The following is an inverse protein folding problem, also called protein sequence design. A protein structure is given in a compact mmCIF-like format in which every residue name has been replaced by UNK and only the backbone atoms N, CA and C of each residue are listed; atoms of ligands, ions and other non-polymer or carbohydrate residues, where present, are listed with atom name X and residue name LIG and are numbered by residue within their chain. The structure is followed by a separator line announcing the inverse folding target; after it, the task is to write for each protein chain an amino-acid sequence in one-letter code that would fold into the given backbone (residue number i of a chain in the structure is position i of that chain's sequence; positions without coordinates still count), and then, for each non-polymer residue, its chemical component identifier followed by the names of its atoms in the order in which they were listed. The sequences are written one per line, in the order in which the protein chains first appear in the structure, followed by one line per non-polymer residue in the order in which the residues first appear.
data_IF_464440950002
#
_entry.id   IF_464440950002
#
_cell.length_a   1.000
_cell.length_b   1.000
_cell.length_c   1.000
_cell.angle_alpha   90.00
_cell.angle_beta   90.00
_cell.angle_gamma   90.00
#
_symmetry.space_group_name_H-M   'P 1'
#
loop_
_entity.id
_entity.type
_entity.pdbx_description
1 polymer ?
#
# COMPACT_ATOMS: atom_id res chain seq x y z
N UNK A 1 -14.06 -22.69 -35.21
CA UNK A 1 -15.07 -21.15 -34.64
C UNK A 1 -14.84 -21.86 -32.97
N UNK A 2 -14.34 -20.65 -32.39
CA UNK A 2 -14.48 -20.53 -30.40
C UNK A 2 -12.78 -21.11 -30.57
N UNK A 3 -12.34 -19.75 -30.15
CA UNK A 3 -10.86 -19.93 -29.96
C UNK A 3 -10.17 -18.77 -29.34
N UNK A 4 -11.49 -17.60 -29.09
CA UNK A 4 -10.55 -16.45 -28.82
C UNK A 4 -11.19 -15.76 -27.60
N UNK A 5 -11.99 -16.30 -26.68
CA UNK A 5 -12.41 -16.06 -25.57
C UNK A 5 -11.95 -16.04 -24.49
N UNK A 6 -10.54 -16.89 -24.14
CA UNK A 6 -9.68 -17.00 -23.56
C UNK A 6 -8.70 -16.03 -23.19
N UNK A 7 -8.10 -15.26 -23.57
CA UNK A 7 -7.09 -14.22 -23.77
C UNK A 7 -7.63 -12.70 -23.21
N UNK A 8 -8.73 -12.38 -23.58
CA UNK A 8 -9.29 -11.53 -22.68
C UNK A 8 -9.82 -11.60 -20.87
N UNK A 9 -9.42 -13.02 -20.80
CA UNK A 9 -9.79 -12.99 -19.27
C UNK A 9 -8.71 -12.99 -18.11
N UNK A 10 -7.38 -13.27 -19.10
CA UNK A 10 -6.07 -13.30 -18.21
C UNK A 10 -5.34 -12.25 -18.05
N UNK A 11 -6.25 -10.71 -18.95
CA UNK A 11 -5.87 -9.35 -18.87
C UNK A 11 -6.77 -8.74 -18.04
N UNK A 12 -7.63 -8.78 -17.74
CA UNK A 12 -8.58 -8.15 -16.48
C UNK A 12 -7.93 -8.45 -14.76
N UNK A 13 -7.24 -9.87 -14.72
CA UNK A 13 -7.16 -10.18 -13.49
C UNK A 13 -5.97 -9.75 -13.27
N UNK A 14 -4.56 -9.35 -13.73
CA UNK A 14 -3.65 -9.11 -14.44
C UNK A 14 -3.29 -7.17 -13.64
N UNK A 15 -4.38 -6.65 -13.95
CA UNK A 15 -4.03 -5.33 -14.01
C UNK A 15 -4.81 -4.86 -12.97
N UNK A 16 -5.60 -5.66 -11.90
CA UNK A 16 -6.38 -5.28 -10.71
C UNK A 16 -4.89 -5.47 -9.31
N UNK A 17 -4.21 -6.20 -9.42
CA UNK A 17 -3.06 -6.88 -8.59
C UNK A 17 -1.69 -5.45 -8.27
N UNK A 18 -1.86 -4.62 -9.98
CA UNK A 18 -0.95 -3.87 -9.74
C UNK A 18 -1.37 -2.30 -8.98
N UNK A 19 -2.43 -2.16 -8.12
CA UNK A 19 -2.92 -0.91 -7.65
C UNK A 19 -2.91 -0.84 -6.20
N UNK A 20 -2.83 -1.72 -5.47
CA UNK A 20 -2.95 -2.33 -4.09
C UNK A 20 -1.27 -2.41 -3.08
N UNK A 21 -0.46 -2.25 -4.00
CA UNK A 21 0.89 -2.87 -3.17
C UNK A 21 2.10 -1.21 -3.87
N UNK A 22 1.38 0.01 -3.30
CA UNK A 22 2.34 0.57 -2.19
C UNK A 22 2.02 -0.29 -1.24
N UNK A 23 3.10 -1.09 -0.78
CA UNK A 23 3.45 -1.11 0.91
C UNK A 23 3.80 -0.14 1.54
N UNK A 24 3.60 0.16 2.67
CA UNK A 24 4.76 1.30 3.58
C UNK A 24 6.14 0.72 3.31
N UNK A 25 6.85 1.80 2.97
CA UNK A 25 8.23 1.38 3.48
C UNK A 25 8.25 1.76 5.05
N UNK A 26 8.08 0.49 5.32
CA UNK A 26 8.51 -0.02 6.71
C UNK A 26 10.03 0.06 7.08
N UNK A 27 10.30 1.16 7.75
CA UNK A 27 11.69 1.62 8.16
C UNK A 27 12.39 0.25 9.46
N UNK A 28 13.04 -0.21 8.49
CA UNK A 28 14.02 -1.33 9.41
C UNK A 28 15.42 -0.42 9.81
N UNK A 29 15.38 0.27 10.69
CA UNK A 29 16.95 0.78 10.92
C UNK A 29 17.19 -0.38 12.06
N UNK A 30 18.39 -1.25 12.20
CA UNK A 30 18.77 -2.22 13.17
C UNK A 30 18.90 -1.06 15.26
N UNK A 31 18.24 -1.35 15.67
CA UNK A 31 18.46 -0.79 16.81
C UNK A 31 19.31 -1.58 17.47
N UNK A 32 20.56 -1.01 18.50
CA UNK A 32 20.87 -1.22 19.27
C UNK A 32 21.92 0.09 20.16
N UNK A 33 21.50 0.65 20.79
CA UNK A 33 21.89 1.10 22.24
C UNK A 33 21.68 2.35 22.79
N UNK A 34 21.08 2.44 24.11
CA UNK A 34 20.27 2.88 24.91
C UNK A 34 21.17 4.48 25.61
N UNK A 35 20.13 5.29 25.84
CA UNK A 35 20.66 6.05 26.67
C UNK A 35 21.39 7.43 27.17
N UNK A 36 21.20 8.65 26.96
CA UNK A 36 21.39 9.77 27.65
C UNK A 36 20.50 10.89 27.02
N UNK A 37 19.43 11.63 27.80
CA UNK A 37 19.32 13.34 27.61
C UNK A 37 19.90 14.18 27.98
N UNK A 38 20.41 15.12 26.99
CA UNK A 38 21.01 16.86 26.89
C UNK A 38 20.00 17.68 26.08
N UNK A 39 19.68 18.76 25.95
CA UNK A 39 19.18 19.60 25.48
C UNK A 39 19.66 20.83 25.30
N UNK A 40 19.71 22.13 24.32
CA UNK A 40 20.16 21.87 22.90
C UNK A 40 21.39 22.88 22.61
N UNK A 41 22.60 22.87 21.78
CA UNK A 41 23.54 23.99 21.29
C UNK A 41 23.63 23.74 19.65
N UNK A 42 23.43 24.75 19.28
CA UNK A 42 23.59 24.74 17.99
C UNK A 42 24.66 24.61 17.22
N UNK A 43 24.61 23.57 16.50
CA UNK A 43 25.87 23.07 15.94
C UNK A 43 25.31 22.76 14.45
N UNK A 44 26.14 23.92 13.48
CA UNK A 44 26.26 23.75 12.05
C UNK A 44 26.18 22.30 11.80
N UNK A 45 25.19 21.41 11.39
CA UNK A 45 25.52 19.84 10.54
C UNK A 45 26.44 20.11 9.51
N UNK A 46 27.66 19.56 9.67
CA UNK A 46 27.98 19.33 8.77
C UNK A 46 27.52 17.97 8.19
N UNK A 47 27.49 18.32 6.73
CA UNK A 47 26.34 17.53 5.61
C UNK A 47 26.66 16.16 5.81
N UNK A 48 25.64 15.37 6.01
CA UNK A 48 26.38 13.87 6.54
C UNK A 48 26.18 13.42 5.05
N UNK A 49 27.90 12.56 4.84
CA UNK A 49 28.35 12.31 3.77
C UNK A 49 27.03 11.06 3.51
N UNK A 50 26.98 10.80 1.66
CA UNK A 50 26.17 9.83 1.32
C UNK A 50 26.46 8.59 1.46
N UNK A 51 25.02 7.84 1.70
CA UNK A 51 25.24 6.47 2.30
C UNK A 51 24.98 5.74 0.85
N UNK A 52 26.18 5.01 0.50
CA UNK A 52 25.50 3.45 -0.84
C UNK A 52 25.01 2.36 -0.25
N UNK A 53 24.14 1.80 -0.10
CA UNK A 53 24.01 0.27 0.46
C UNK A 53 23.76 -0.67 -0.90
N UNK A 54 24.13 -1.74 -1.17
CA UNK A 54 24.16 -2.53 -2.28
C UNK A 54 23.51 -3.54 -2.07
N UNK A 55 22.44 -4.48 -2.12
CA UNK A 55 22.12 -5.54 -1.65
C UNK A 55 22.26 -6.73 -2.92
N UNK A 56 22.18 -7.88 -2.70
CA UNK A 56 22.34 -8.94 -3.78
C UNK A 56 21.66 -10.23 -3.58
N UNK A 57 20.68 -10.79 -4.10
CA UNK A 57 20.40 -12.20 -3.58
C UNK A 57 19.64 -12.98 -4.62
N UNK A 58 19.78 -13.89 -4.41
CA UNK A 58 18.53 -14.83 -5.14
C UNK A 58 17.47 -15.48 -4.57
N UNK A 59 16.68 -15.64 -4.96
CA UNK A 59 14.63 -15.96 -4.39
C UNK A 59 14.11 -16.71 -5.09
N UNK A 60 13.93 -17.72 -4.68
CA UNK A 60 12.60 -18.38 -4.89
C UNK A 60 11.62 -18.68 -3.96
N UNK A 61 10.40 -18.73 -4.67
CA UNK A 61 8.84 -19.09 -4.22
C UNK A 61 7.82 -20.00 -4.83
N UNK A 62 7.47 -20.26 -3.96
CA UNK A 62 5.75 -21.60 -4.20
C UNK A 62 5.09 -20.58 -4.11
N UNK A 63 3.80 -20.17 -4.56
CA UNK A 63 2.85 -19.95 -4.75
C UNK A 63 1.37 -21.00 -4.41
N UNK A 64 1.16 -20.99 -3.03
CA UNK A 64 -0.02 -22.11 -2.99
C UNK A 64 -1.34 -21.70 -2.95
N UNK A 65 -1.99 -22.27 -3.74
CA UNK A 65 -3.03 -22.12 -4.00
C UNK A 65 -4.16 -23.58 -4.08
N UNK A 66 -5.55 -23.40 -3.22
CA UNK A 66 -6.07 -24.74 -3.15
C UNK A 66 -5.70 -26.06 -2.80
N UNK A 67 -4.28 -25.74 -1.47
CA UNK A 67 -4.07 -26.54 -0.27
C UNK A 67 -5.21 -28.17 -0.23
N UNK A 68 -5.06 -28.84 -0.17
CA UNK A 68 -5.97 -29.76 0.58
C UNK A 68 -6.42 -29.67 2.21
N UNK A 69 -5.33 -28.95 2.93
CA UNK A 69 -5.76 -28.19 3.99
C UNK A 69 -6.57 -26.72 4.28
N UNK A 70 -6.63 -26.37 2.89
CA UNK A 70 -6.94 -24.92 2.87
C UNK A 70 -5.98 -23.87 2.81
N UNK A 71 -5.32 -23.67 3.28
CA UNK A 71 -4.35 -23.07 3.15
C UNK A 71 -4.15 -22.26 1.62
N UNK A 72 -3.56 -20.79 1.77
CA UNK A 72 -3.39 -20.21 0.18
C UNK A 72 -2.44 -19.10 1.10
N UNK A 73 -1.34 -18.80 -0.36
CA UNK A 73 -0.19 -17.39 -0.09
C UNK A 73 0.76 -17.95 -0.37
N UNK A 74 2.15 -17.94 0.20
CA UNK A 74 2.99 -18.25 -0.23
C UNK A 74 4.62 -18.61 0.72
N UNK A 75 5.55 -19.58 0.18
CA UNK A 75 6.80 -19.94 0.90
C UNK A 75 8.00 -19.27 -0.10
N UNK A 76 8.70 -18.26 0.46
CA UNK A 76 9.82 -18.66 -0.25
C UNK A 76 11.03 -18.51 0.30
N UNK A 77 12.36 -18.52 -0.42
CA UNK A 77 14.06 -18.73 0.33
C UNK A 77 14.80 -17.70 -0.12
N UNK A 78 15.35 -17.36 0.49
CA UNK A 78 16.11 -16.40 -0.15
C UNK A 78 17.51 -16.49 0.49
N UNK A 79 18.87 -16.73 -0.79
CA UNK A 79 20.13 -16.36 -0.43
C UNK A 79 20.63 -15.19 -0.89
N UNK A 80 21.70 -14.30 0.36
CA UNK A 80 21.99 -13.37 -0.10
C UNK A 80 23.58 -13.27 -0.32
N UNK A 81 23.73 -12.50 -1.55
CA UNK A 81 25.29 -12.75 -2.07
C UNK A 81 26.11 -12.59 -0.99
N UNK A 82 26.98 -13.07 -0.28
CA UNK A 82 27.93 -13.08 0.47
C UNK A 82 27.58 -12.75 2.14
N UNK A 83 26.16 -13.24 2.07
CA UNK A 83 25.22 -13.39 2.93
C UNK A 83 24.66 -14.57 3.55
N UNK A 84 23.75 -14.72 4.29
CA UNK A 84 22.86 -16.23 4.96
C UNK A 84 22.33 -16.51 3.66
N UNK A 85 21.07 -17.55 4.35
CA UNK A 85 19.95 -17.98 3.57
C UNK A 85 18.89 -17.58 4.97
N UNK A 86 17.66 -17.29 4.11
CA UNK A 86 16.74 -17.00 4.54
C UNK A 86 15.09 -17.49 4.17
N UNK A 87 14.28 -18.07 5.35
CA UNK A 87 13.18 -19.05 4.53
C UNK A 87 11.96 -17.89 4.94
N UNK A 88 10.87 -17.54 3.98
CA UNK A 88 9.47 -16.80 4.37
C UNK A 88 8.45 -17.45 4.51
N UNK A 89 7.79 -17.44 5.82
CA UNK A 89 6.69 -18.32 5.08
C UNK A 89 5.27 -16.97 5.44
N UNK A 90 4.33 -17.34 4.25
CA UNK A 90 3.00 -16.25 4.55
C UNK A 90 1.69 -17.20 3.92
N UNK A 91 1.37 -18.00 4.66
CA UNK A 91 0.25 -18.65 4.39
C UNK A 91 -1.23 -18.23 5.12
N UNK A 92 -2.59 -17.96 4.89
CA UNK A 92 -3.87 -17.87 5.33
C UNK A 92 -4.44 -18.63 5.29
N UNK A 93 -5.76 -18.96 5.89
CA UNK A 93 -6.50 -19.61 5.43
C UNK A 93 -7.76 -19.33 6.62
N UNK A 94 -9.20 -19.37 5.64
CA UNK A 94 -10.22 -18.66 6.48
C UNK A 94 -10.92 -20.38 7.13
N UNK A 95 -11.47 -20.19 8.02
CA UNK A 95 -11.96 -20.97 8.91
C UNK A 95 -13.29 -20.89 9.07
N UNK A 96 -14.29 -21.25 9.95
CA UNK A 96 -15.82 -21.05 9.91
C UNK A 96 -16.61 -19.71 10.10
N UNK A 97 -17.80 -19.22 9.09
CA UNK A 97 -18.38 -18.57 9.82
C UNK A 97 -18.51 -18.16 11.21
N UNK A 98 -18.60 -16.88 11.72
CA UNK A 98 -18.97 -16.60 13.10
C UNK A 98 -20.20 -15.52 13.06
N UNK A 99 -21.19 -15.35 13.60
CA UNK A 99 -21.91 -14.39 13.98
C UNK A 99 -21.54 -13.86 15.27
N UNK A 100 -21.71 -12.42 14.71
CA UNK A 100 -20.63 -11.52 15.89
C UNK A 100 -22.00 -10.87 16.42
N UNK A 101 -21.61 -10.36 17.83
CA UNK A 101 -22.37 -9.96 18.85
C UNK A 101 -23.65 -8.87 18.64
N UNK A 102 -23.68 -8.06 17.45
CA UNK A 102 -24.27 -7.15 16.36
C UNK A 102 -25.28 -7.61 15.74
N UNK A 103 -25.02 -9.22 15.32
CA UNK A 103 -25.67 -10.20 14.37
C UNK A 103 -25.20 -9.95 12.85
N UNK A 104 -24.22 -9.53 12.59
CA UNK A 104 -23.40 -9.43 11.56
C UNK A 104 -22.65 -11.02 11.62
N UNK A 105 -22.26 -11.33 10.14
CA UNK A 105 -21.29 -13.21 9.85
C UNK A 105 -19.90 -12.31 9.94
N UNK A 106 -19.31 -13.15 10.27
CA UNK A 106 -17.33 -12.56 9.81
C UNK A 106 -16.99 -13.91 9.36
N UNK A 107 -15.43 -13.80 9.49
CA UNK A 107 -14.67 -15.60 9.56
C UNK A 107 -13.68 -15.45 10.23
N UNK A 108 -13.49 -16.89 10.77
CA UNK A 108 -12.37 -16.98 11.61
C UNK A 108 -11.19 -16.98 10.72
N UNK A 109 -10.32 -16.21 11.12
CA UNK A 109 -8.80 -16.67 9.69
C UNK A 109 -7.91 -16.94 10.43
N UNK A 110 -6.72 -17.76 9.93
CA UNK A 110 -5.86 -18.21 10.53
C UNK A 110 -4.88 -17.84 9.50
N UNK A 111 -3.30 -17.28 10.17
CA UNK A 111 -2.29 -16.93 9.30
C UNK A 111 -1.25 -17.66 10.18
N UNK A 112 -0.04 -18.45 9.31
CA UNK A 112 0.81 -18.84 9.29
C UNK A 112 1.68 -17.96 8.80
N UNK A 113 3.12 -17.72 9.79
CA UNK A 113 4.20 -16.74 9.38
C UNK A 113 5.06 -17.32 9.72
N UNK A 114 6.06 -16.91 9.18
CA UNK A 114 7.43 -16.95 9.84
C UNK A 114 8.06 -15.66 10.16
N UNK A 115 9.02 -15.54 10.80
CA UNK A 115 10.26 -14.02 10.77
C UNK A 115 10.49 -14.09 9.31
N UNK A 116 10.75 -12.19 9.28
CA UNK A 116 10.93 -11.51 8.07
C UNK A 116 12.17 -12.33 7.07
N UNK A 117 13.43 -12.91 8.59
CA UNK A 117 14.52 -13.55 7.76
C UNK A 117 15.02 -14.77 8.59
N UNK A 118 13.63 -15.54 8.78
CA UNK A 118 13.39 -16.98 9.22
C UNK A 118 14.71 -17.48 9.02
N UNK A 119 15.87 -17.87 10.08
CA UNK A 119 16.77 -18.76 10.09
C UNK A 119 16.99 -19.90 11.29
N UNK A 120 16.18 -19.45 12.18
CA UNK A 120 16.28 -20.27 13.60
C UNK A 120 14.93 -21.06 13.23
N UNK A 121 15.41 -22.75 13.94
CA UNK A 121 16.46 -22.88 14.83
C UNK A 121 17.59 -23.51 13.97
N UNK A 122 17.07 -23.56 12.30
CA UNK A 122 18.39 -23.95 11.85
C UNK A 122 18.35 -25.66 11.51
N UNK A 123 18.74 -26.30 10.36
CA UNK A 123 19.53 -25.58 9.25
C UNK A 123 18.58 -24.64 8.76
N UNK A 124 19.47 -23.58 7.66
CA UNK A 124 18.53 -23.46 6.52
C UNK A 124 19.42 -23.91 5.06
N UNK A 125 19.51 -24.26 4.41
CA UNK A 125 20.04 -24.47 3.11
C UNK A 125 19.00 -24.43 1.84
N UNK A 126 19.74 -23.64 1.13
CA UNK A 126 19.29 -22.80 -0.20
C UNK A 126 20.54 -22.79 -1.48
N UNK A 127 19.74 -23.68 -2.37
CA UNK A 127 20.45 -23.84 -3.39
C UNK A 127 19.78 -23.45 -4.97
N UNK A 128 20.22 -22.23 -5.71
CA UNK A 128 19.74 -21.63 -6.89
C UNK A 128 20.44 -21.70 -7.21
N UNK A 129 20.60 -22.23 -8.42
CA UNK A 129 21.15 -22.28 -9.81
C UNK A 129 21.26 -20.60 -10.39
N UNK A 130 22.62 -20.04 -10.59
CA UNK A 130 22.63 -19.04 -10.93
C UNK A 130 21.84 -18.32 -12.18
N UNK A 131 21.68 -19.56 -13.15
CA UNK A 131 20.86 -19.55 -14.39
C UNK A 131 19.06 -19.47 -14.28
N UNK A 132 18.95 -19.20 -12.62
CA UNK A 132 17.91 -19.64 -12.85
C UNK A 132 16.79 -20.84 -13.77
N UNK A 133 16.75 -21.88 -13.18
CA UNK A 133 16.79 -23.27 -13.67
C UNK A 133 16.19 -23.67 -12.83
N UNK A 134 16.82 -24.40 -11.91
CA UNK A 134 16.09 -24.91 -10.58
C UNK A 134 16.47 -24.20 -9.11
N UNK A 135 15.80 -24.43 -8.01
CA UNK A 135 15.91 -23.81 -6.77
C UNK A 135 15.57 -25.27 -5.76
N UNK A 136 16.57 -25.55 -5.01
CA UNK A 136 15.88 -26.45 -4.31
C UNK A 136 16.45 -25.85 -2.10
N UNK A 137 15.65 -25.89 -1.75
CA UNK A 137 15.79 -25.80 -0.34
C UNK A 137 15.03 -26.61 0.63
N UNK A 138 15.96 -26.39 1.96
CA UNK A 138 16.00 -27.45 3.00
C UNK A 138 15.88 -26.55 4.46
N UNK A 139 14.98 -26.44 5.32
CA UNK A 139 14.89 -25.28 6.14
C UNK A 139 14.31 -25.64 7.35
N UNK A 140 14.78 -25.26 8.71
CA UNK A 140 13.68 -25.85 9.44
C UNK A 140 13.85 -24.67 10.45
N UNK A 141 12.68 -24.37 10.40
CA UNK A 141 12.13 -22.94 11.19
C UNK A 141 11.13 -22.71 12.10
N UNK A 142 10.93 -21.89 12.97
CA UNK A 142 10.12 -21.68 14.06
C UNK A 142 9.09 -20.55 13.01
N UNK A 143 7.74 -21.03 13.38
CA UNK A 143 6.20 -20.64 13.17
C UNK A 143 5.35 -20.22 14.00
N UNK A 144 4.85 -18.68 13.63
CA UNK A 144 3.87 -18.44 14.16
C UNK A 144 2.12 -18.45 13.55
N UNK A 145 1.15 -19.30 14.21
CA UNK A 145 -0.04 -18.99 14.07
C UNK A 145 -0.99 -18.09 14.89
N UNK A 146 -1.07 -17.02 13.82
CA UNK A 146 -2.26 -16.37 14.63
C UNK A 146 -3.69 -16.62 13.57
N UNK A 147 -4.20 -17.03 15.28
CA UNK A 147 -6.23 -16.94 14.79
C UNK A 147 -6.64 -15.64 15.13
N UNK A 148 -7.10 -15.53 13.93
CA UNK A 148 -8.09 -14.16 14.49
C UNK A 148 -9.91 -14.87 14.85
N UNK A 149 -10.02 -14.93 15.75
CA UNK A 149 -11.61 -15.06 15.80
C UNK A 149 -12.85 -14.61 14.85
N UNK A 150 -12.39 -13.17 14.54
CA UNK A 150 -13.60 -12.66 13.77
C UNK A 150 -14.10 -11.49 14.93
N UNK A 151 -15.25 -10.95 14.62
CA UNK A 151 -16.19 -9.70 15.43
C UNK A 151 -14.92 -9.00 15.99
N UNK A 152 -14.18 -8.41 15.27
CA UNK A 152 -13.08 -7.47 16.15
C UNK A 152 -12.66 -8.15 17.35
N UNK A 153 -12.49 -9.40 17.87
CA UNK A 153 -11.28 -10.35 18.64
C UNK A 153 -10.18 -9.97 18.56
N UNK A 154 -9.11 -10.18 19.56
CA UNK A 154 -7.60 -10.26 19.03
C UNK A 154 -7.07 -11.31 18.79
N UNK A 155 -6.25 -11.02 18.00
CA UNK A 155 -5.63 -12.12 17.36
C UNK A 155 -5.11 -13.41 18.69
N UNK A 156 -5.43 -14.36 18.28
CA UNK A 156 -4.60 -15.40 19.37
C UNK A 156 -2.94 -15.89 18.28
N UNK A 157 -2.39 -15.19 18.88
CA UNK A 157 -1.08 -15.91 18.43
C UNK A 157 -0.51 -16.92 19.60
N UNK A 158 -0.06 -18.30 18.29
CA UNK A 158 0.40 -19.36 19.44
C UNK A 158 2.17 -19.30 18.37
N UNK A 159 3.50 -19.73 19.01
CA UNK A 159 4.63 -20.42 18.63
C UNK A 159 4.25 -21.60 18.24
N UNK A 160 4.34 -22.27 17.21
CA UNK A 160 4.62 -23.21 16.74
C UNK A 160 6.39 -23.76 16.88
N UNK A 161 5.89 -25.35 17.16
CA UNK A 161 7.34 -25.84 17.11
C UNK A 161 8.02 -25.76 16.10
N UNK A 162 9.56 -25.60 15.64
CA UNK A 162 10.36 -26.20 14.28
C UNK A 162 9.76 -26.42 13.75
N UNK A 163 9.42 -26.49 12.13
CA UNK A 163 9.01 -27.12 11.36
C UNK A 163 9.73 -27.31 10.62
N UNK A 164 10.38 -28.31 10.02
CA UNK A 164 10.73 -28.51 8.43
C UNK A 164 10.30 -28.25 7.31
N UNK A 165 10.70 -27.60 6.29
CA UNK A 165 10.03 -26.90 4.94
C UNK A 165 10.89 -27.00 3.92
N UNK A 166 10.54 -27.92 2.81
CA UNK A 166 10.95 -28.15 1.61
C UNK A 166 10.41 -27.87 0.80
N UNK A 167 11.15 -26.75 -0.07
CA UNK A 167 10.62 -25.91 -1.48
C UNK A 167 11.78 -26.33 -2.52
N UNK A 168 11.33 -26.83 -3.84
CA UNK A 168 11.64 -27.30 -5.36
C UNK A 168 11.23 -26.17 -6.02
N UNK A 169 11.69 -25.58 -6.73
CA UNK A 169 11.03 -24.85 -8.12
C UNK A 169 12.29 -25.12 -9.61
N UNK A 170 11.10 -25.37 -10.72
CA UNK A 170 11.94 -25.62 -12.06
C UNK A 170 11.72 -24.26 -12.75
N UNK A 171 12.22 -23.79 -13.21
CA UNK A 171 12.24 -22.67 -14.16
C UNK A 171 11.59 -23.45 -15.49
N UNK A 172 10.21 -22.90 -15.59
CA UNK A 172 9.57 -22.95 -17.18
C UNK A 172 10.01 -21.96 -18.12
N UNK A 173 9.96 -20.82 -18.13
CA UNK A 173 9.90 -19.88 -19.12
C UNK A 173 11.47 -19.36 -19.32
N UNK A 174 11.20 -18.59 -20.86
CA UNK A 174 12.87 -17.75 -20.67
C UNK A 174 13.23 -17.28 -19.09
N UNK A 175 14.29 -16.28 -19.01
CA UNK A 175 14.32 -15.45 -18.16
C UNK A 175 13.82 -13.99 -18.53
N UNK A 176 13.32 -13.19 -18.03
CA UNK A 176 12.95 -12.03 -18.27
C UNK A 176 13.56 -10.82 -17.42
N UNK A 177 13.60 -9.84 -17.92
CA UNK A 177 14.67 -8.73 -16.80
C UNK A 177 13.45 -7.73 -16.75
N UNK A 178 13.43 -7.41 -15.64
CA UNK A 178 12.71 -5.85 -14.66
C UNK A 178 13.77 -5.04 -13.97
N UNK A 179 13.72 -3.48 -14.16
CA UNK A 179 14.36 -2.70 -13.39
C UNK A 179 13.13 -1.93 -12.86
N UNK A 180 13.38 -1.35 -11.71
CA UNK A 180 12.74 -0.23 -11.15
C UNK A 180 13.27 0.49 -10.78
N UNK A 181 13.29 1.78 -10.82
CA UNK A 181 14.25 2.97 -10.06
C UNK A 181 13.04 3.88 -9.41
N UNK A 182 13.33 4.40 -8.30
CA UNK A 182 12.49 5.31 -8.07
C UNK A 182 14.10 6.44 -7.15
N UNK A 183 13.15 7.98 -6.98
CA UNK A 183 13.56 8.78 -6.49
C UNK A 183 12.89 9.60 -5.25
N UNK A 184 13.29 10.52 -4.20
CA UNK A 184 12.57 11.35 -3.72
C UNK A 184 13.80 12.54 -3.56
N UNK A 185 13.51 13.44 -3.94
CA UNK A 185 14.39 14.52 -3.64
C UNK A 185 13.85 15.83 -3.28
N UNK A 186 14.75 16.63 -2.69
CA UNK A 186 13.66 17.82 -1.88
C UNK A 186 14.71 18.46 -1.57
N UNK A 187 14.76 20.08 -1.75
CA UNK A 187 16.20 21.19 -1.43
C UNK A 187 17.89 20.72 -1.59
N UNK A 188 18.16 19.68 -0.88
CA UNK A 188 19.54 19.13 -1.04
C UNK A 188 19.59 17.60 -0.52
N UNK A 189 18.45 16.97 -0.11
CA UNK A 189 18.35 15.82 -0.06
C UNK A 189 17.58 14.61 -1.13
N UNK A 190 18.22 13.59 -0.95
CA UNK A 190 18.21 12.45 -2.12
C UNK A 190 17.92 11.05 -0.97
N UNK A 191 16.77 10.58 -1.78
CA UNK A 191 16.70 9.47 -1.82
C UNK A 191 16.59 8.60 -3.22
N UNK A 192 17.34 7.63 -3.45
CA UNK A 192 16.99 6.89 -4.31
C UNK A 192 17.58 5.48 -4.86
N UNK A 193 16.50 4.81 -5.06
CA UNK A 193 16.45 3.05 -4.88
C UNK A 193 16.41 2.81 -6.68
N UNK A 194 17.35 1.67 -6.56
CA UNK A 194 17.73 1.48 -8.24
C UNK A 194 17.59 -0.29 -8.32
N UNK A 195 16.40 -0.64 -8.45
CA UNK A 195 16.31 -2.60 -8.26
C UNK A 195 16.60 -2.91 -10.25
N UNK A 196 17.06 -4.40 -9.88
CA UNK A 196 17.42 -5.02 -11.26
C UNK A 196 17.42 -6.47 -11.12
N UNK A 197 16.06 -6.85 -11.84
CA UNK A 197 15.62 -8.34 -11.44
C UNK A 197 16.17 -9.24 -12.69
N UNK A 198 16.45 -10.08 -12.45
CA UNK A 198 16.32 -11.66 -13.58
C UNK A 198 15.97 -12.32 -13.07
N UNK A 199 14.34 -12.53 -13.58
CA UNK A 199 13.42 -13.28 -13.01
C UNK A 199 12.57 -14.65 -14.39
N UNK A 200 12.59 -15.74 -13.45
CA UNK A 200 11.40 -16.77 -14.85
C UNK A 200 10.69 -17.42 -13.86
N UNK A 201 9.36 -17.56 -14.42
CA UNK A 201 8.10 -18.29 -13.57
C UNK A 201 8.49 -19.69 -14.21
N UNK A 202 8.10 -20.59 -13.41
CA UNK A 202 8.72 -21.55 -12.88
C UNK A 202 7.39 -22.73 -12.15
N UNK A 203 7.68 -24.28 -12.21
CA UNK A 203 6.50 -24.38 -11.02
C UNK A 203 7.61 -25.01 -10.11
N UNK A 204 6.97 -25.27 -8.94
CA UNK A 204 7.56 -25.90 -7.65
C UNK A 204 6.52 -26.77 -6.90
N UNK A 205 7.09 -27.26 -5.88
CA UNK A 205 6.39 -27.84 -5.16
C UNK A 205 7.16 -27.57 -3.14
N UNK A 206 6.16 -27.43 -2.58
CA UNK A 206 6.30 -26.93 -0.79
C UNK A 206 5.66 -27.86 -0.10
N UNK A 207 6.40 -27.86 1.14
CA UNK A 207 6.07 -29.21 2.00
C UNK A 207 6.27 -28.49 3.51
N UNK A 208 5.36 -28.34 4.14
CA UNK A 208 5.75 -28.09 5.89
C UNK A 208 5.11 -28.82 6.21
N UNK A 209 6.46 -29.61 7.54
CA UNK A 209 6.28 -30.75 8.09
C UNK A 209 4.63 -30.83 8.92
N UNK A 210 3.75 -31.57 9.11
CA UNK A 210 2.61 -31.49 9.61
C UNK A 210 1.45 -30.60 9.16
N UNK A 211 1.49 -29.32 8.54
CA UNK A 211 0.81 -28.54 8.24
C UNK A 211 0.68 -28.05 6.69
N UNK A 212 2.00 -28.51 6.01
CA UNK A 212 1.02 -28.55 4.38
C UNK A 212 1.80 -29.67 3.73
N UNK A 213 1.02 -30.57 3.74
CA UNK A 213 1.41 -31.61 2.32
C UNK A 213 2.24 -30.95 1.32
N UNK A 214 2.73 -32.17 0.64
CA UNK A 214 3.57 -31.79 -0.46
C UNK A 214 2.41 -30.99 -1.80
N UNK A 215 2.75 -29.73 -1.70
CA UNK A 215 1.60 -29.05 -3.06
C UNK A 215 2.55 -28.31 -4.01
N UNK A 216 1.93 -28.86 -5.21
CA UNK A 216 2.88 -28.64 -6.07
C UNK A 216 1.94 -27.35 -6.81
N UNK A 217 2.66 -26.39 -7.82
CA UNK A 217 2.10 -24.81 -8.13
C UNK A 217 2.70 -24.57 -9.68
N UNK A 218 1.82 -24.54 -10.30
CA UNK A 218 2.66 -23.27 -11.55
C UNK A 218 2.53 -22.42 -11.53
N UNK A 219 2.40 -21.61 -10.68
CA UNK A 219 2.59 -20.33 -9.76
C UNK A 219 3.65 -20.24 -8.98
N UNK A 220 4.72 -20.33 -9.29
CA UNK A 220 6.01 -20.33 -8.89
C UNK A 220 7.02 -19.55 -9.65
N UNK A 221 8.07 -18.98 -9.00
CA UNK A 221 9.07 -17.97 -9.74
C UNK A 221 10.61 -18.23 -9.19
N UNK A 222 11.91 -18.20 -9.86
CA UNK A 222 13.27 -17.85 -9.53
C UNK A 222 13.16 -16.36 -9.34
N UNK A 223 14.08 -15.73 -9.29
CA UNK A 223 14.53 -14.36 -9.15
C UNK A 223 16.15 -14.24 -8.64
N UNK A 224 16.66 -13.07 -9.48
CA UNK A 224 17.87 -12.69 -8.78
C UNK A 224 17.81 -11.19 -9.13
N UNK A 225 18.02 -10.42 -7.98
CA UNK A 225 17.83 -9.05 -7.44
C UNK A 225 19.05 -8.56 -7.12
N UNK A 226 19.01 -7.41 -7.66
CA UNK A 226 20.21 -6.10 -7.52
C UNK A 226 19.51 -5.09 -7.01
N UNK A 227 19.84 -4.80 -5.97
CA UNK A 227 19.54 -3.48 -4.76
C UNK A 227 20.32 -2.33 -4.91
N UNK A 228 19.98 -1.02 -5.38
CA UNK A 228 21.21 0.06 -5.24
C UNK A 228 20.41 1.04 -4.40
N UNK A 229 21.00 1.09 -3.36
CA UNK A 229 20.16 2.61 -2.55
C UNK A 229 21.19 3.66 -2.23
N UNK A 230 20.83 4.99 -2.65
CA UNK A 230 21.96 5.58 -2.67
C UNK A 230 20.91 6.88 -1.41
N UNK A 231 21.61 7.19 -0.35
CA UNK A 231 21.07 8.45 0.45
C UNK A 231 21.78 9.61 0.62
N UNK A 232 21.08 10.78 0.59
CA UNK A 232 22.34 12.14 1.26
C UNK A 232 21.56 12.70 1.83
N UNK A 233 21.84 13.35 3.35
CA UNK A 233 20.80 14.07 3.81
C UNK A 233 19.75 13.16 4.46
N UNK A 234 18.97 13.86 4.88
CA UNK A 234 17.63 13.30 5.04
C UNK A 234 17.04 12.80 4.37
N UNK A 235 16.02 11.50 4.99
CA UNK A 235 15.08 11.25 4.32
C UNK A 235 13.77 12.09 3.64
N UNK A 236 13.91 12.53 2.56
CA UNK A 236 13.03 13.72 2.44
C UNK A 236 10.97 12.91 2.51
N UNK A 237 10.23 13.98 3.13
CA UNK A 237 8.94 13.13 3.30
C UNK A 237 8.34 12.95 2.13
N UNK A 238 7.63 12.36 1.25
CA UNK A 238 7.03 11.84 0.02
C UNK A 238 5.59 12.56 0.44
N UNK A 239 4.49 13.70 -0.07
CA UNK A 239 3.41 13.65 -0.05
C UNK A 239 3.16 13.15 -1.17
N UNK A 240 1.57 13.23 -1.06
CA UNK A 240 0.70 12.55 -2.17
C UNK A 240 0.63 13.43 -3.40
N UNK A 241 0.15 12.38 -4.61
CA UNK A 241 0.30 13.11 -5.59
C UNK A 241 -1.24 13.61 -5.96
N UNK A 242 -1.67 14.64 -5.56
CA UNK A 242 -3.05 15.02 -5.93
C UNK A 242 -3.52 15.90 -7.94
N UNK A 243 -2.49 15.73 -8.86
CA UNK A 243 -2.25 15.67 -9.73
C UNK A 243 -2.74 15.26 -10.60
N UNK A 244 -3.48 15.17 -11.92
CA UNK A 244 -3.80 13.92 -12.94
C UNK A 244 -2.67 13.89 -13.40
N UNK A 245 -2.11 13.08 -14.54
CA UNK A 245 -0.60 12.97 -15.77
C UNK A 245 -1.02 13.92 -16.38
N UNK A 246 0.34 14.60 -16.54
CA UNK A 246 0.50 16.24 -16.68
C UNK A 246 -0.37 17.38 -16.45
N UNK A 247 -0.97 17.26 -15.49
CA UNK A 247 -2.05 18.31 -15.19
C UNK A 247 -1.18 18.52 -13.63
N UNK A 248 -2.18 19.53 -12.82
CA UNK A 248 -2.16 20.50 -11.49
C UNK A 248 -2.70 19.87 -10.99
N UNK A 249 -2.20 19.76 -9.40
CA UNK A 249 -3.43 19.13 -8.63
C UNK A 249 -3.27 19.72 -7.30
N UNK A 250 -4.21 20.10 -6.36
CA UNK A 250 -4.30 20.74 -4.95
C UNK A 250 -5.26 19.40 -3.65
N UNK A 251 -4.51 18.83 -2.69
CA UNK A 251 -5.82 18.26 -1.96
C UNK A 251 -5.68 18.76 -0.58
N UNK A 252 -7.21 18.94 0.10
CA UNK A 252 -6.70 19.26 1.59
C UNK A 252 -7.59 18.29 2.31
N UNK A 253 -7.90 18.09 3.42
CA UNK A 253 -8.65 17.11 3.86
C UNK A 253 -8.84 17.86 5.39
N UNK A 254 -9.86 17.77 6.18
CA UNK A 254 -9.91 17.96 7.55
C UNK A 254 -10.94 16.68 8.22
N UNK A 255 -10.52 16.66 9.51
CA UNK A 255 -11.23 15.21 10.39
C UNK A 255 -11.77 16.03 12.15
N UNK A 256 -12.39 15.74 12.11
CA UNK A 256 -13.26 16.08 13.12
C UNK A 256 -14.24 14.72 14.26
N UNK A 257 -13.46 14.93 15.42
CA UNK A 257 -14.30 13.79 16.21
C UNK A 257 -14.93 14.49 17.49
N UNK A 258 -16.00 14.10 17.99
CA UNK A 258 -16.71 15.13 18.80
C UNK A 258 -17.19 13.66 20.03
N UNK A 259 -17.06 14.49 20.93
CA UNK A 259 -17.30 13.05 22.31
C UNK A 259 -18.69 14.33 22.96
N UNK A 260 -19.56 13.57 22.13
CA UNK A 260 -21.03 14.35 22.93
C UNK A 260 -21.31 13.88 24.28
N UNK A 261 -22.10 14.53 25.29
CA UNK A 261 -21.88 13.77 26.75
C UNK A 261 -23.04 12.69 26.97
N UNK A 262 -23.85 12.56 26.12
CA UNK A 262 -24.64 11.05 26.45
C UNK A 262 -24.38 10.15 25.62
N UNK A 263 -23.29 9.91 24.95
CA UNK A 263 -22.84 9.38 23.75
C UNK A 263 -23.89 9.30 22.53
N UNK A 264 -24.64 10.14 22.26
CA UNK A 264 -25.70 10.83 20.96
C UNK A 264 -25.34 12.03 20.37
N UNK A 265 -25.39 11.72 19.29
CA UNK A 265 -24.88 12.91 17.98
C UNK A 265 -23.70 12.59 17.13
N UNK A 266 -23.22 13.50 16.49
CA UNK A 266 -22.34 13.36 15.45
C UNK A 266 -20.80 12.88 16.16
N UNK A 267 -20.02 11.96 16.15
CA UNK A 267 -18.80 11.65 16.65
C UNK A 267 -17.78 11.80 15.43
N UNK A 268 -17.94 11.48 14.61
CA UNK A 268 -16.87 11.74 13.65
C UNK A 268 -17.42 12.30 12.00
N UNK A 269 -16.83 13.21 11.12
CA UNK A 269 -16.72 13.76 10.16
C UNK A 269 -15.43 13.91 9.97
N UNK A 270 -15.21 13.71 8.63
CA UNK A 270 -14.40 13.52 7.22
C UNK A 270 -14.66 14.15 6.26
N UNK A 271 -13.73 15.63 5.93
CA UNK A 271 -14.01 15.85 4.06
C UNK A 271 -12.55 16.07 3.91
N UNK A 272 -13.01 15.83 2.27
CA UNK A 272 -11.89 15.68 1.78
C UNK A 272 -12.12 16.29 0.14
N UNK A 273 -11.21 17.26 -0.07
CA UNK A 273 -11.26 18.00 -1.28
C UNK A 273 -10.68 18.40 -2.10
N UNK A 274 -10.55 17.70 -3.47
CA UNK A 274 -9.60 17.90 -4.63
C UNK A 274 -9.91 18.80 -5.56
N UNK A 275 -8.95 19.68 -6.35
CA UNK A 275 -8.34 20.30 -7.17
C UNK A 275 -7.84 20.30 -8.28
N UNK A 276 -8.33 19.85 -9.42
CA UNK A 276 -6.99 19.27 -10.19
C UNK A 276 -7.51 20.74 -11.38
N UNK A 277 -6.33 20.57 -12.19
CA UNK A 277 -6.51 20.96 -13.62
C UNK A 277 -5.44 20.59 -14.61
N UNK A 278 -6.61 20.06 -15.60
CA UNK A 278 -5.85 18.87 -16.24
C UNK A 278 -4.77 19.02 -17.51
N UNK A 279 -4.54 18.24 -18.31
CA UNK A 279 -3.37 18.25 -18.87
C UNK A 279 -3.31 19.60 -20.14
N UNK A 280 -2.61 20.30 -20.91
CA UNK A 280 -3.10 20.93 -21.89
C UNK A 280 -3.32 19.88 -23.14
N UNK A 281 -3.92 20.21 -24.26
CA UNK A 281 -4.48 21.66 -24.32
C UNK A 281 -5.79 21.96 -23.71
N UNK A 282 -6.81 20.62 -23.40
CA UNK A 282 -7.69 20.89 -23.00
C UNK A 282 -7.98 21.68 -21.65
N UNK A 283 -7.54 21.39 -20.89
CA UNK A 283 -6.93 22.27 -18.93
C UNK A 283 -8.32 21.76 -18.51
N UNK A 284 -8.85 21.03 -18.51
CA UNK A 284 -10.11 20.44 -17.91
C UNK A 284 -9.89 20.77 -16.47
N UNK A 285 -10.63 21.89 -16.00
CA UNK A 285 -10.39 22.11 -14.08
C UNK A 285 -12.17 21.89 -13.07
N UNK A 286 -11.36 20.76 -12.08
CA UNK A 286 -12.32 19.99 -11.62
C UNK A 286 -12.05 20.73 -10.14
N UNK A 287 -12.80 20.73 -8.98
CA UNK A 287 -13.61 20.24 -7.87
C UNK A 287 -14.14 18.94 -7.66
N UNK A 288 -13.69 18.53 -6.52
CA UNK A 288 -13.92 16.83 -6.66
C UNK A 288 -13.81 17.22 -4.79
N UNK A 289 -15.15 16.24 -4.45
CA UNK A 289 -15.31 16.34 -2.92
C UNK A 289 -15.83 15.27 -2.47
N UNK A 290 -15.52 14.83 -1.30
CA UNK A 290 -15.72 13.69 -0.32
C UNK A 290 -16.10 14.00 1.17
N UNK A 291 -17.18 13.32 1.48
CA UNK A 291 -17.07 13.62 2.90
C UNK A 291 -17.73 11.97 3.58
N UNK A 292 -17.13 12.09 5.12
CA UNK A 292 -18.09 10.31 5.85
C UNK A 292 -18.37 10.88 7.25
N UNK A 293 -19.60 11.26 7.30
CA UNK A 293 -19.92 11.74 8.92
C UNK A 293 -20.32 10.01 9.83
N UNK A 294 -20.39 10.27 11.16
CA UNK A 294 -20.96 8.63 11.79
C UNK A 294 -21.93 9.78 13.00
N UNK A 295 -23.02 9.22 13.14
CA UNK A 295 -23.98 9.77 13.99
C UNK A 295 -24.65 8.81 15.18
N UNK A 296 -23.99 8.73 15.98
CA UNK A 296 -24.61 7.64 17.05
C UNK A 296 -26.07 8.41 17.20
N UNK A 297 -27.28 7.56 17.25
CA UNK A 297 -28.15 8.28 17.50
C UNK A 297 -29.36 6.67 18.59
N UNK A 298 -30.73 6.85 18.95
CA UNK A 298 -31.32 5.81 19.73
C UNK A 298 -32.07 5.61 18.68
N UNK A 299 -32.56 4.46 18.43
CA UNK A 299 -33.31 3.56 17.66
C UNK A 299 -34.76 3.51 18.69
N UNK A 300 -35.56 3.53 17.29
CA UNK A 300 -36.90 3.28 17.88
C UNK A 300 -37.11 2.46 19.50
N UNK A 301 -36.72 1.44 19.86
CA UNK A 301 -36.95 0.52 20.58
C UNK A 301 -36.30 0.99 21.78
N UNK A 302 -35.38 2.10 21.57
CA UNK A 302 -34.32 2.28 22.88
C UNK A 302 -33.15 1.89 22.49
N UNK A 303 -33.02 1.14 21.69
CA UNK A 303 -31.27 0.55 21.36
C UNK A 303 -30.13 1.86 20.79
N UNK A 304 -29.13 1.71 20.92
CA UNK A 304 -27.95 2.71 20.21
C UNK A 304 -27.79 1.98 18.86
N UNK A 305 -27.65 2.59 17.97
CA UNK A 305 -27.86 2.61 16.77
C UNK A 305 -26.73 3.73 15.86
N UNK A 306 -26.33 3.79 14.80
CA UNK A 306 -25.40 4.67 14.15
C UNK A 306 -26.22 4.84 12.47
N UNK A 307 -26.22 6.21 12.26
CA UNK A 307 -26.18 6.72 10.88
C UNK A 307 -25.53 7.23 10.43
N UNK A 308 -24.80 6.32 9.37
CA UNK A 308 -23.34 6.86 7.97
C UNK A 308 -23.89 7.48 7.03
N UNK A 309 -23.30 8.71 6.68
CA UNK A 309 -23.48 9.46 5.87
C UNK A 309 -22.52 9.55 4.59
N UNK A 310 -22.79 9.14 3.77
CA UNK A 310 -21.37 9.35 2.35
C UNK A 310 -21.65 10.55 1.31
N UNK A 311 -21.03 11.38 1.50
CA UNK A 311 -21.10 12.37 0.50
C UNK A 311 -20.22 12.28 -0.40
N UNK A 312 -20.07 11.98 -1.98
CA UNK A 312 -19.39 12.43 -2.71
C UNK A 312 -20.11 13.14 -4.24
N UNK A 313 -19.19 14.13 -4.30
CA UNK A 313 -19.80 14.98 -5.75
C UNK A 313 -18.20 16.00 -6.45
N UNK A 314 -18.76 16.31 -7.70
CA UNK A 314 -17.71 16.87 -8.10
C UNK A 314 -18.77 18.09 -9.37
N UNK A 315 -18.00 19.21 -9.77
CA UNK A 315 -18.61 20.20 -10.97
C UNK A 315 -17.07 20.72 -11.43
N UNK A 316 -17.24 21.52 -12.40
CA UNK A 316 -16.25 22.16 -13.34
C UNK A 316 -16.41 23.60 -12.02
N UNK A 317 -14.93 23.88 -11.96
CA UNK A 317 -14.68 24.90 -11.10
C UNK A 317 -13.53 26.17 -11.62
N UNK A 318 -13.44 26.84 -11.44
CA UNK A 318 -12.09 27.62 -11.90
C UNK A 318 -11.03 27.47 -10.35
N UNK A 319 -9.99 26.85 -11.09
CA UNK A 319 -8.61 26.01 -10.27
C UNK A 319 -7.34 27.17 -10.69
N UNK A 320 -7.13 27.62 -9.04
CA UNK A 320 -6.04 28.51 -9.32
C UNK A 320 -4.87 27.69 -8.70
N UNK A 321 -3.96 27.36 -9.37
CA UNK A 321 -2.70 26.96 -8.96
C UNK A 321 -1.50 27.93 -9.47
N UNK A 322 -0.80 28.28 -8.34
CA UNK A 322 0.18 29.13 -8.49
C UNK A 322 1.89 28.35 -9.35
N UNK A 323 1.99 29.06 -9.79
CA UNK A 323 4.01 28.79 -10.18
C UNK A 323 4.69 28.24 -9.06
N UNK A 324 5.25 27.16 -9.50
CA UNK A 324 5.84 26.38 -8.20
C UNK A 324 5.44 25.91 -7.39
N UNK A 325 3.95 25.98 -7.20
CA UNK A 325 2.89 25.49 -5.96
C UNK A 325 2.96 26.15 -4.85
N UNK A 326 3.22 27.43 -4.80
CA UNK A 326 2.88 28.00 -4.17
C UNK A 326 1.90 28.12 -3.19
N UNK A 327 0.90 28.16 -3.70
CA UNK A 327 -0.59 28.15 -3.14
C UNK A 327 -1.82 27.72 -4.70
N UNK A 328 -2.93 27.32 -3.63
CA UNK A 328 -3.72 26.67 -4.70
C UNK A 328 -5.24 27.04 -4.13
N UNK A 329 -6.18 27.85 -4.94
CA UNK A 329 -7.35 28.19 -4.56
C UNK A 329 -8.39 27.52 -5.65
N UNK A 330 -9.37 27.44 -4.93
CA UNK A 330 -10.49 26.65 -5.67
C UNK A 330 -11.65 26.74 -5.03
N UNK A 331 -13.12 27.07 -5.56
CA UNK A 331 -14.47 27.72 -5.15
C UNK A 331 -15.36 27.11 -5.40
N UNK A 332 -16.12 26.66 -5.55
CA UNK A 332 -17.58 25.94 -6.48
C UNK A 332 -18.78 25.57 -5.55
N UNK A 333 -20.01 25.52 -6.00
CA UNK A 333 -21.04 24.49 -5.77
C UNK A 333 -21.40 23.39 -6.13
N UNK A 334 -20.92 22.34 -5.73
CA UNK A 334 -20.69 20.95 -6.42
C UNK A 334 -22.28 20.13 -6.23
N UNK A 335 -22.70 19.46 -6.81
CA UNK A 335 -23.40 18.54 -6.40
C UNK A 335 -23.22 17.79 -6.12
N UNK A 336 -23.46 17.15 -4.53
CA UNK A 336 -23.03 15.94 -3.93
C UNK A 336 -24.30 14.97 -3.66
N UNK A 337 -23.80 13.45 -4.10
CA UNK A 337 -24.74 12.76 -3.84
C UNK A 337 -24.44 12.17 -2.32
N UNK A 338 -25.50 12.22 -1.83
CA UNK A 338 -25.48 11.98 -0.07
C UNK A 338 -25.95 10.30 0.18
N UNK A 339 -25.30 9.13 0.62
CA UNK A 339 -25.66 7.84 0.93
C UNK A 339 -25.85 8.22 2.24
N UNK A 340 -26.88 8.44 2.55
CA UNK A 340 -27.52 7.41 4.56
C UNK A 340 -27.91 6.24 4.69
N UNK A 341 -27.05 5.36 5.37
CA UNK A 341 -27.38 4.20 5.63
C UNK A 341 -27.82 4.60 7.79
N UNK A 342 -28.77 3.91 7.76
CA UNK A 342 -29.40 4.04 8.94
C UNK A 342 -29.39 2.32 9.42
N UNK A 343 -28.74 2.15 10.59
CA UNK A 343 -28.74 0.89 10.83
C UNK A 343 -30.19 0.49 12.11
N UNK A 344 -31.02 1.59 12.81
CA UNK A 344 -31.73 1.57 13.57
C UNK A 344 -32.97 0.71 12.49
N UNK A 345 -33.26 0.96 11.13
CA UNK A 345 -33.95 0.74 10.37
C UNK A 345 -33.16 -0.62 9.03
N UNK A 346 -32.13 -0.47 9.16
CA UNK A 346 -31.79 -1.44 8.06
C UNK A 346 -31.67 -0.87 6.81
N UNK A 347 -32.37 0.66 6.82
CA UNK A 347 -32.36 1.29 5.11
C UNK A 347 -30.97 1.50 5.01
N UNK A 348 -31.44 2.81 3.15
CA UNK A 348 -30.42 3.20 2.86
C UNK A 348 -31.40 4.17 1.76
N UNK A 349 -30.89 5.28 1.89
CA UNK A 349 -31.56 6.38 1.16
C UNK A 349 -30.41 7.50 0.16
N UNK A 350 -30.53 7.60 -1.11
CA UNK A 350 -29.46 8.35 -1.97
C UNK A 350 -30.09 9.81 -1.88
N UNK A 351 -29.86 10.90 -1.71
CA UNK A 351 -30.73 11.94 -2.35
C UNK A 351 -29.24 12.56 -2.91
N UNK A 352 -29.71 13.96 -4.05
CA UNK A 352 -28.52 14.49 -3.97
C UNK A 352 -28.87 16.15 -3.62
N UNK A 353 -27.53 16.67 -2.99
CA UNK A 353 -27.57 18.41 -2.32
C UNK A 353 -26.66 18.89 -2.95
N UNK A 354 -26.70 19.96 -3.27
CA UNK A 354 -25.98 21.37 -3.75
C UNK A 354 -24.92 21.70 -2.62
N UNK A 355 -23.66 21.63 -2.33
CA UNK A 355 -23.20 22.17 -1.08
C UNK A 355 -22.00 23.03 -1.59
N UNK A 356 -21.73 24.43 -0.84
CA UNK A 356 -20.27 24.80 -1.60
C UNK A 356 -19.36 24.38 -0.53
N UNK A 357 -18.28 24.28 -1.66
CA UNK A 357 -16.80 23.96 -1.61
C UNK A 357 -16.15 24.61 -1.84
N UNK A 358 -14.55 24.41 -1.30
CA UNK A 358 -13.70 25.53 -1.27
C UNK A 358 -12.25 24.54 -0.69
N UNK A 359 -11.02 25.07 -1.38
CA UNK A 359 -10.24 25.05 -0.68
C UNK A 359 -9.28 26.33 -0.74
N UNK A 360 -8.33 26.36 -0.04
CA UNK A 360 -7.41 28.16 0.20
C UNK A 360 -6.17 27.51 0.71
N UNK A 361 -4.81 27.08 -0.29
CA UNK A 361 -3.84 26.17 0.67
C UNK A 361 -2.45 27.07 0.29
N UNK A 362 -1.65 27.02 1.26
CA UNK A 362 -0.55 27.55 0.85
C UNK A 362 0.43 26.51 1.63
N UNK A 363 1.89 26.43 0.69
CA UNK A 363 2.38 25.55 1.02
C UNK A 363 3.39 26.11 1.80
N UNK A 364 3.69 25.00 2.79
CA UNK A 364 4.30 25.02 3.93
C UNK A 364 6.30 24.12 3.74
N UNK A 365 6.32 23.70 2.62
CA UNK A 365 7.10 22.64 2.63
C UNK A 365 8.24 22.88 1.47
N UNK A 366 9.40 22.64 1.39
CA UNK A 366 10.14 22.31 0.16
C UNK A 366 9.58 21.90 -0.72
N UNK A 367 9.63 22.26 -1.94
CA UNK A 367 9.43 21.11 -2.92
C UNK A 367 9.98 19.69 -3.11
N UNK A 368 9.15 18.56 -3.25
CA UNK A 368 9.45 17.41 -2.83
C UNK A 368 9.41 16.87 -4.41
N UNK A 369 10.23 16.21 -5.19
CA UNK A 369 9.97 15.60 -6.42
C UNK A 369 10.40 14.13 -6.71
N UNK A 370 9.67 13.47 -6.93
CA UNK A 370 9.45 12.10 -6.71
C UNK A 370 9.40 11.77 -8.31
N UNK A 371 10.33 10.89 -8.57
CA UNK A 371 10.14 10.14 -10.03
C UNK A 371 9.91 8.83 -9.14
N UNK A 372 9.61 8.34 -10.73
CA UNK A 372 9.71 6.35 -10.98
C UNK A 372 9.60 6.52 -12.10
N UNK A 373 10.59 4.55 -12.68
CA UNK A 373 10.71 4.37 -13.87
C UNK A 373 10.48 2.80 -13.66
N UNK A 374 9.98 1.72 -14.44
CA UNK A 374 9.25 0.71 -14.73
C UNK A 374 10.05 0.46 -15.96
N UNK A 375 10.43 -0.67 -16.27
CA UNK A 375 10.81 -0.89 -17.38
C UNK A 375 11.19 -2.58 -17.33
N UNK A 376 10.33 -3.56 -17.65
CA UNK A 376 10.63 -5.44 -18.46
C UNK A 376 11.21 -5.16 -19.59
N UNK A 377 11.74 -6.43 -19.76
CA UNK A 377 11.88 -6.88 -21.26
C UNK A 377 12.05 -8.52 -20.65
N UNK A 378 10.82 -8.86 -22.26
CA UNK A 378 10.52 -10.07 -22.29
C UNK A 378 10.98 -10.40 -23.59
N UNK A 379 11.71 -12.05 -23.64
CA UNK A 379 12.45 -12.12 -24.75
C UNK A 379 11.10 -12.32 -26.00
N UNK A 380 10.96 -12.55 -26.78
CA UNK A 380 9.82 -12.37 -27.52
C UNK A 380 9.00 -11.50 -27.91
N UNK A 381 8.60 -10.53 -26.58
CA UNK A 381 7.50 -10.07 -26.53
C UNK A 381 7.88 -8.48 -26.34
N UNK A 382 9.18 -8.08 -26.49
CA UNK A 382 9.49 -6.61 -26.59
C UNK A 382 9.94 -5.73 -25.43
N UNK A 383 10.13 -4.50 -25.04
CA UNK A 383 10.56 -3.87 -24.05
C UNK A 383 9.34 -2.91 -23.70
N UNK A 384 8.55 -3.17 -22.53
CA UNK A 384 7.54 -2.31 -21.41
C UNK A 384 8.56 -1.29 -20.60
N UNK A 385 8.15 -0.28 -20.62
CA UNK A 385 8.59 0.93 -20.21
C UNK A 385 7.24 1.66 -19.62
N UNK A 386 7.23 1.94 -18.41
CA UNK A 386 6.58 3.07 -17.47
C UNK A 386 7.58 4.21 -17.00
N UNK A 387 7.29 5.46 -17.27
CA UNK A 387 8.13 6.95 -16.50
C UNK A 387 7.20 7.62 -16.07
N UNK A 388 7.11 8.18 -14.79
CA UNK A 388 6.29 9.00 -14.13
C UNK A 388 7.34 10.00 -13.31
N UNK A 389 7.12 11.14 -13.14
CA UNK A 389 7.31 11.54 -12.41
C UNK A 389 6.33 12.88 -11.73
N UNK A 390 6.48 13.20 -10.34
CA UNK A 390 5.76 14.20 -9.91
C UNK A 390 6.92 15.35 -8.98
N UNK A 391 6.02 16.63 -8.89
CA UNK A 391 6.60 17.24 -7.85
C UNK A 391 5.31 17.90 -6.91
N UNK A 392 5.60 17.75 -5.71
CA UNK A 392 4.79 18.16 -4.72
C UNK A 392 5.37 18.96 -3.50
N UNK A 393 4.12 19.36 -2.67
CA UNK A 393 4.26 20.23 -1.69
C UNK A 393 3.65 20.30 -0.76
N UNK A 394 3.44 19.80 0.79
CA UNK A 394 3.13 20.02 1.68
C UNK A 394 2.53 21.62 2.17
N UNK A 395 1.05 21.90 1.96
CA UNK A 395 0.47 22.88 2.25
C UNK A 395 0.19 22.44 3.49
N UNK A 396 -0.77 24.19 4.07
CA UNK A 396 -1.86 23.75 5.42
C UNK A 396 -2.99 25.38 4.38
N UNK A 397 -3.66 25.09 5.19
CA UNK A 397 -5.17 26.35 4.63
C UNK A 397 -6.10 25.94 5.20
N UNK A 398 -7.10 25.89 4.27
CA UNK A 398 -8.89 26.11 4.74
C UNK A 398 -9.38 25.10 3.70
N UNK A 399 -10.42 24.24 4.09
CA UNK A 399 -11.27 23.13 4.12
C UNK A 399 -12.89 23.75 3.83
N UNK A 400 -13.44 23.83 2.86
CA UNK A 400 -15.10 23.84 2.88
C UNK A 400 -15.95 23.00 1.96
N UNK A 401 -16.39 22.21 2.85
CA UNK A 401 -17.62 21.36 2.18
C UNK A 401 -18.88 21.27 3.26
N UNK A 402 -19.89 21.72 2.49
CA UNK A 402 -21.25 22.53 3.13
C UNK A 402 -21.12 23.39 4.09
N UNK A 403 -21.28 22.76 5.67
CA UNK A 403 -20.52 23.23 6.88
C UNK A 403 -19.80 22.97 7.54
N UNK A 404 -19.20 21.92 7.40
CA UNK A 404 -17.96 21.72 7.58
C UNK A 404 -16.66 22.42 6.91
N UNK A 405 -16.34 23.41 8.06
CA UNK A 405 -15.34 24.71 7.56
C UNK A 405 -14.38 24.46 8.75
N UNK A 406 -13.00 24.23 8.21
CA UNK A 406 -11.91 24.14 9.11
C UNK A 406 -10.56 24.09 8.39
N UNK A 407 -9.02 24.28 9.37
CA UNK A 407 -8.10 23.97 8.38
C UNK A 407 -7.70 22.72 8.25
N UNK A 408 -6.62 22.61 7.17
CA UNK A 408 -6.57 21.00 6.72
C UNK A 408 -5.89 20.68 7.48
N UNK A 409 -5.92 19.14 7.97
CA UNK A 409 -5.17 18.45 8.63
C UNK A 409 -3.93 17.68 7.93
N UNK A 410 -4.26 17.42 6.53
CA UNK A 410 -3.72 17.07 5.74
C UNK A 410 -3.88 17.95 4.14
N UNK A 411 -2.60 18.48 3.57
CA UNK A 411 -2.68 19.21 2.39
C UNK A 411 -1.31 19.16 1.68
N UNK A 412 -1.96 19.12 0.37
CA UNK A 412 -0.86 19.17 -0.54
C UNK A 412 -0.92 19.99 -1.86
N UNK A 413 0.03 20.32 -2.68
CA UNK A 413 -0.25 21.21 -4.31
C UNK A 413 0.95 20.60 -4.64
N UNK A 414 0.51 19.30 -5.91
CA UNK A 414 1.38 19.13 -6.72
C UNK A 414 0.93 19.04 -8.61
N UNK A 415 2.11 19.24 -9.42
CA UNK A 415 2.05 18.74 -10.70
C UNK A 415 2.98 17.22 -10.69
N UNK A 416 1.86 16.56 -11.83
CA UNK A 416 2.77 15.21 -12.45
C UNK A 416 3.06 15.73 -13.92
N UNK A 417 3.96 14.72 -14.26
CA UNK A 417 4.08 14.23 -15.66
C UNK A 417 3.38 13.57 -16.54
N UNK A 418 3.79 14.01 -17.75
CA UNK A 418 2.69 12.96 -18.82
C UNK A 418 3.32 11.84 -18.95
#
# INVERSE_FOLDING_TARGET
MNGTARAAALVATATMALAAALPAVASGAPAGRVAAAAAPTGSSSAAAAPTIENFRFYESSVFVSESAEGWEGSVSVRSVVGGGDSVFVSLTRAGESVVCPDGSEDLVNFDLTSAEDATEPGPVTVDIDRRLRTAHADAVVDLTLAENPGCGGEDLVTELPARHITLDVTGTTERFRSSVSGSVTSAGDVDRLRDYDLARDGTGTVTIDGLLAATSSDQSFLTYSAEHFFRHGAMPASPENAAPDGGLGAFAATSRTYDPPDGLGLLFEDAFVGATVGPTPNRDMRLTASAIQVRAVRCEDGAPGFVFSELVGSAAAEVAIEARLAAAVAATTVPMEVLVLDDCTGGSTVETVELPVAIDLTATGPSVRVGSAYAQVTPGSGVERIQGWYVTREAAGTVLLGELAGPADLAFISRASR
#
